data_IF_723522435117
#
_entry.id   IF_723522435117
#
_cell.length_a   1.000
_cell.length_b   1.000
_cell.length_c   1.000
_cell.angle_alpha   90.00
_cell.angle_beta   90.00
_cell.angle_gamma   90.00
#
_symmetry.space_group_name_H-M   'P 1'
#
loop_
_entity.id
_entity.type
_entity.pdbx_description
1 polymer ?
#
# COMPACT_ATOMS: atom_id res chain seq x y z
N UNK A 1 -47.68 -8.82 -28.94
CA UNK A 1 -46.82 -7.81 -28.60
C UNK A 1 -47.14 -6.80 -27.35
N UNK A 2 -46.26 -7.21 -26.41
CA UNK A 2 -46.65 -7.51 -24.97
C UNK A 2 -45.24 -6.81 -24.32
N UNK A 3 -44.63 -6.14 -23.91
CA UNK A 3 -43.78 -5.13 -23.41
C UNK A 3 -43.01 -6.27 -22.63
N UNK A 4 -41.62 -6.65 -22.60
CA UNK A 4 -41.31 -7.16 -21.21
C UNK A 4 -40.04 -5.86 -20.85
N UNK A 5 -40.25 -5.30 -20.98
CA UNK A 5 -39.86 -4.53 -20.25
C UNK A 5 -39.87 -4.10 -18.01
N UNK A 6 -39.26 -5.40 -17.95
CA UNK A 6 -38.96 -5.69 -16.46
C UNK A 6 -37.40 -5.41 -16.15
N UNK A 7 -37.58 -4.29 -15.67
CA UNK A 7 -36.37 -3.96 -14.60
C UNK A 7 -35.25 -4.26 -14.65
N UNK A 8 -34.75 -3.19 -15.70
CA UNK A 8 -33.07 -3.32 -16.28
C UNK A 8 -32.59 -2.16 -15.03
N UNK A 9 -33.27 -2.16 -13.82
CA UNK A 9 -32.98 -1.37 -12.46
C UNK A 9 -31.43 -1.74 -12.65
N UNK A 10 -30.51 -0.85 -12.63
CA UNK A 10 -28.68 -0.97 -12.71
C UNK A 10 -28.18 -1.79 -11.93
N UNK A 11 -27.49 -2.79 -12.01
CA UNK A 11 -26.77 -4.25 -11.40
C UNK A 11 -26.01 -3.77 -10.76
N UNK A 12 -25.45 -2.20 -10.70
CA UNK A 12 -24.80 -1.67 -9.66
C UNK A 12 -24.86 -1.77 -8.32
N UNK A 13 -25.87 -2.10 -7.85
CA UNK A 13 -26.21 -2.21 -6.61
C UNK A 13 -25.86 -3.40 -5.35
N UNK A 14 -25.12 -4.08 -6.33
CA UNK A 14 -24.74 -5.43 -5.78
C UNK A 14 -23.19 -5.76 -5.79
N UNK A 15 -22.73 -4.46 -6.24
CA UNK A 15 -20.80 -4.45 -5.74
C UNK A 15 -20.62 -3.54 -4.52
N UNK A 16 -19.46 -3.78 -3.43
CA UNK A 16 -19.56 -2.69 -2.68
C UNK A 16 -17.66 -2.53 -2.38
N UNK A 17 -16.82 -1.49 -2.21
CA UNK A 17 -15.74 -1.71 -2.05
C UNK A 17 -15.40 -2.29 -0.55
N UNK A 18 -14.82 -3.10 -0.93
CA UNK A 18 -14.22 -4.03 0.58
C UNK A 18 -13.34 -3.05 1.29
N UNK A 19 -11.97 -2.24 0.53
CA UNK A 19 -11.61 -1.36 1.92
C UNK A 19 -12.03 -0.18 2.16
N UNK A 20 -13.07 0.42 1.66
CA UNK A 20 -13.92 0.82 2.74
C UNK A 20 -14.54 0.67 3.31
N UNK A 21 -14.76 -0.69 4.04
CA UNK A 21 -15.58 -1.33 5.42
C UNK A 21 -14.56 -1.08 6.57
N UNK A 22 -15.29 -1.12 7.95
CA UNK A 22 -14.79 -0.91 9.13
C UNK A 22 -14.08 -2.50 9.40
N UNK A 23 -13.46 -2.97 10.10
CA UNK A 23 -12.98 -4.36 10.53
C UNK A 23 -14.54 -5.27 11.01
N UNK A 24 -15.39 -4.33 12.09
CA UNK A 24 -16.68 -4.78 12.14
C UNK A 24 -17.29 -5.50 10.99
N UNK A 25 -17.48 -4.51 9.78
CA UNK A 25 -18.56 -4.62 8.88
C UNK A 25 -17.81 -5.88 7.49
N UNK A 26 -16.20 -6.31 7.65
CA UNK A 26 -15.58 -6.82 6.95
C UNK A 26 -15.44 -8.18 7.86
N UNK A 27 -15.68 -8.47 9.54
CA UNK A 27 -16.07 -9.52 9.96
C UNK A 27 -17.27 -9.89 9.84
N UNK A 28 -18.10 -9.31 9.64
CA UNK A 28 -19.88 -9.91 9.53
C UNK A 28 -20.01 -10.60 8.12
N UNK A 29 -19.35 -9.89 7.27
CA UNK A 29 -19.96 -10.49 5.97
C UNK A 29 -19.86 -11.93 5.89
N UNK A 30 -20.92 -12.19 5.54
CA UNK A 30 -20.99 -13.58 4.87
C UNK A 30 -19.60 -14.38 4.21
N UNK A 31 -18.96 -15.35 4.80
CA UNK A 31 -18.34 -16.30 3.93
C UNK A 31 -18.47 -16.73 3.04
N UNK A 32 -19.34 -17.02 2.39
CA UNK A 32 -19.98 -17.36 1.04
C UNK A 32 -20.06 -16.13 -0.25
N UNK A 33 -19.32 -14.37 0.57
CA UNK A 33 -19.66 -13.49 -0.12
C UNK A 33 -18.18 -13.64 -1.19
N UNK A 34 -18.06 -12.97 -2.39
CA UNK A 34 -17.50 -12.88 -3.57
C UNK A 34 -16.52 -11.88 -3.24
N UNK A 35 -15.54 -12.34 -3.23
CA UNK A 35 -14.17 -10.91 -2.84
C UNK A 35 -13.21 -11.42 -4.20
N UNK A 36 -13.15 -10.10 -5.14
CA UNK A 36 -12.41 -10.34 -6.46
C UNK A 36 -11.60 -9.11 -6.25
N UNK A 37 -10.10 -9.64 -6.23
CA UNK A 37 -9.15 -8.98 -6.43
C UNK A 37 -8.66 -8.37 -8.15
N UNK A 38 -9.11 -7.12 -8.63
CA UNK A 38 -9.12 -7.04 -9.91
C UNK A 38 -7.22 -6.65 -10.00
N UNK A 39 -7.02 -6.97 -11.66
CA UNK A 39 -6.15 -6.35 -12.28
C UNK A 39 -5.67 -5.16 -12.79
N UNK A 40 -6.09 -4.24 -12.09
CA UNK A 40 -6.63 -3.07 -13.03
C UNK A 40 -7.82 -2.66 -13.07
N UNK A 41 -8.71 -1.48 -13.35
CA UNK A 41 -9.45 -0.93 -13.40
C UNK A 41 -9.97 -0.89 -14.80
N UNK A 42 -11.50 -0.92 -14.86
CA UNK A 42 -12.59 -0.68 -16.31
C UNK A 42 -13.11 -2.41 -16.81
N UNK A 43 -12.77 -3.26 -15.79
CA UNK A 43 -14.05 -4.70 -15.56
C UNK A 43 -14.96 -4.41 -15.86
N UNK A 44 -16.15 -4.87 -16.67
CA UNK A 44 -17.50 -5.14 -16.60
C UNK A 44 -17.99 -5.62 -15.84
N UNK A 45 -18.58 -5.31 -14.80
CA UNK A 45 -19.05 -5.30 -13.42
C UNK A 45 -20.55 -6.13 -14.14
N UNK A 46 -20.85 -6.13 -14.82
CA UNK A 46 -22.35 -6.93 -15.37
C UNK A 46 -21.76 -8.11 -16.14
N UNK A 47 -20.88 -8.45 -17.07
CA UNK A 47 -20.20 -10.03 -17.13
C UNK A 47 -19.68 -10.20 -16.25
N UNK A 48 -18.81 -9.43 -14.95
CA UNK A 48 -18.64 -9.90 -13.97
C UNK A 48 -20.01 -10.56 -13.01
N UNK A 49 -20.72 -10.10 -13.00
CA UNK A 49 -22.34 -10.65 -12.16
C UNK A 49 -22.66 -11.49 -12.00
N UNK A 50 -22.88 -12.20 -14.09
CA UNK A 50 -23.31 -12.71 -14.24
C UNK A 50 -22.30 -14.23 -14.36
N UNK A 51 -21.02 -14.03 -14.30
CA UNK A 51 -19.75 -15.03 -14.34
C UNK A 51 -19.88 -15.10 -12.62
N UNK A 52 -20.36 -14.38 -11.96
CA UNK A 52 -20.26 -15.14 -10.55
C UNK A 52 -21.86 -15.85 -9.88
N UNK A 53 -22.84 -16.35 -11.27
CA UNK A 53 -23.96 -16.64 -11.17
C UNK A 53 -24.94 -15.60 -10.19
N UNK A 54 -24.63 -14.73 -10.59
CA UNK A 54 -25.74 -13.15 -10.15
C UNK A 54 -25.60 -13.14 -8.10
N UNK A 55 -24.79 -13.18 -7.50
CA UNK A 55 -24.83 -13.31 -6.28
C UNK A 55 -25.82 -12.01 -5.14
N UNK A 56 -25.89 -12.22 -4.41
CA UNK A 56 -26.82 -10.70 -3.64
C UNK A 56 -25.93 -9.69 -3.55
N UNK A 57 -24.77 -10.55 -3.34
CA UNK A 57 -23.81 -9.09 -3.03
C UNK A 57 -21.93 -9.09 -3.29
N UNK A 58 -21.26 -8.16 -3.89
CA UNK A 58 -19.98 -8.23 -4.26
C UNK A 58 -18.55 -7.57 -3.58
N UNK A 59 -18.17 -7.53 -2.83
CA UNK A 59 -16.72 -7.57 -2.49
C UNK A 59 -15.69 -6.98 -3.67
N UNK A 60 -15.60 -5.62 -4.33
CA UNK A 60 -14.23 -5.33 -5.07
C UNK A 60 -13.21 -4.75 -3.82
N UNK A 61 -12.18 -5.46 -4.12
CA UNK A 61 -10.93 -5.04 -3.72
C UNK A 61 -10.23 -3.81 -4.27
N UNK A 62 -9.38 -3.17 -3.65
CA UNK A 62 -8.42 -2.34 -4.06
C UNK A 62 -7.87 -2.66 -5.43
N UNK A 63 -7.92 -2.21 -6.43
CA UNK A 63 -7.48 -2.96 -7.96
C UNK A 63 -5.58 -3.14 -7.56
N UNK A 64 -5.30 -3.99 -8.29
CA UNK A 64 -3.42 -4.51 -7.99
C UNK A 64 -3.41 -3.73 -9.59
N UNK A 65 -2.47 -2.53 -9.39
CA UNK A 65 -2.75 -1.08 -9.95
C UNK A 65 -1.12 -1.80 -11.30
N UNK A 66 -0.24 -2.56 -11.48
CA UNK A 66 0.68 -3.22 -12.23
C UNK A 66 1.15 -4.58 -11.89
N UNK A 67 1.98 -5.10 -13.01
CA UNK A 67 2.79 -6.26 -12.55
C UNK A 67 2.65 -7.03 -13.53
N UNK A 68 1.28 -7.67 -14.12
CA UNK A 68 1.26 -8.52 -15.21
C UNK A 68 1.21 -8.23 -16.45
N UNK A 69 1.14 -9.26 -17.46
CA UNK A 69 1.66 -8.89 -19.03
C UNK A 69 0.67 -8.25 -19.59
N UNK A 70 1.38 -6.72 -20.14
CA UNK A 70 0.46 -5.98 -20.92
C UNK A 70 -0.05 -4.84 -19.70
N UNK A 71 0.29 -4.86 -18.47
CA UNK A 71 0.03 -3.88 -17.63
C UNK A 71 0.77 -2.53 -17.90
N UNK A 72 1.75 -2.80 -18.66
CA UNK A 72 3.02 -1.91 -18.72
C UNK A 72 4.30 -1.91 -17.89
N UNK A 73 3.95 -2.31 -16.68
CA UNK A 73 5.51 -2.97 -16.28
C UNK A 73 5.10 -4.48 -15.81
N UNK A 74 5.72 -4.76 -16.60
CA UNK A 74 5.33 -6.54 -16.79
C UNK A 74 6.74 -7.48 -15.87
N UNK A 75 6.20 -7.81 -14.90
CA UNK A 75 7.21 -8.75 -13.92
C UNK A 75 7.34 -10.12 -14.62
N UNK A 76 8.12 -10.84 -14.23
CA UNK A 76 8.34 -12.43 -13.73
C UNK A 76 7.16 -13.14 -13.28
N UNK A 77 6.40 -13.94 -14.10
CA UNK A 77 5.28 -14.60 -13.72
C UNK A 77 5.58 -15.19 -12.44
N UNK A 78 6.26 -15.77 -12.15
CA UNK A 78 6.39 -16.24 -10.84
C UNK A 78 6.42 -15.30 -9.49
N UNK A 79 7.01 -14.06 -9.58
CA UNK A 79 7.48 -13.48 -8.72
C UNK A 79 5.32 -12.39 -8.65
N UNK A 80 5.01 -12.30 -9.62
CA UNK A 80 4.07 -11.60 -9.95
C UNK A 80 2.95 -12.46 -9.02
N UNK A 81 2.87 -13.69 -9.62
CA UNK A 81 1.56 -14.48 -8.92
C UNK A 81 1.53 -15.17 -7.63
N UNK A 82 2.82 -14.88 -7.18
CA UNK A 82 3.27 -15.36 -5.73
C UNK A 82 2.67 -14.15 -4.91
N UNK A 83 2.64 -12.88 -5.11
CA UNK A 83 2.37 -11.97 -4.54
C UNK A 83 0.46 -12.00 -4.47
N UNK A 84 -0.26 -11.98 -5.56
CA UNK A 84 -1.30 -12.38 -5.63
C UNK A 84 -2.08 -13.33 -5.04
N UNK A 85 -1.13 -14.78 -4.75
CA UNK A 85 -2.09 -15.60 -3.96
C UNK A 85 -1.70 -15.74 -2.92
N UNK A 86 -0.65 -14.91 -1.98
CA UNK A 86 -0.66 -14.58 -0.91
C UNK A 86 -1.61 -13.57 -0.28
N UNK A 87 -2.11 -12.53 -1.40
CA UNK A 87 -3.10 -11.73 -1.40
C UNK A 87 -4.14 -12.29 -0.90
N UNK A 88 -4.93 -13.87 -2.18
CA UNK A 88 -6.08 -14.52 -2.07
C UNK A 88 -5.99 -15.13 -0.84
N UNK A 89 -4.93 -15.72 -0.26
CA UNK A 89 -4.94 -16.74 0.79
C UNK A 89 -5.18 -15.78 1.83
N UNK A 90 -4.86 -14.59 2.24
CA UNK A 90 -5.31 -13.79 3.06
C UNK A 90 -6.70 -13.72 3.61
N UNK A 91 -7.62 -13.85 2.48
CA UNK A 91 -8.92 -13.67 2.46
C UNK A 91 -9.40 -15.07 2.48
N UNK A 92 -9.22 -16.32 2.25
CA UNK A 92 -9.49 -17.72 2.79
C UNK A 92 -9.33 -17.97 3.87
N UNK A 93 -7.86 -17.71 4.30
CA UNK A 93 -7.61 -17.40 5.91
C UNK A 93 -8.64 -17.08 6.69
N UNK A 94 -8.99 -15.87 6.10
CA UNK A 94 -10.65 -15.01 7.35
C UNK A 94 -11.84 -15.68 6.74
N UNK A 95 -11.80 -17.39 6.40
CA UNK A 95 -12.87 -18.33 5.74
C UNK A 95 -13.34 -18.17 4.56
N UNK A 96 -12.99 -17.04 3.76
CA UNK A 96 -13.76 -16.31 2.50
C UNK A 96 -13.72 -18.20 1.71
N UNK A 97 -15.28 -18.26 1.09
CA UNK A 97 -14.96 -19.46 0.39
C UNK A 97 -14.86 -19.20 -1.16
N UNK A 98 -15.17 -17.97 -1.41
CA UNK A 98 -15.57 -17.26 -2.91
C UNK A 98 -14.39 -16.29 -3.65
N UNK A 99 -13.39 -16.36 -3.50
CA UNK A 99 -12.20 -15.39 -3.53
C UNK A 99 -11.61 -15.31 -4.83
N UNK A 100 -11.81 -14.58 -5.49
CA UNK A 100 -10.83 -15.02 -7.23
C UNK A 100 -10.20 -13.48 -7.61
N UNK A 101 -9.13 -14.02 -8.22
CA UNK A 101 -8.32 -12.61 -9.04
C UNK A 101 -8.97 -12.36 -10.60
N UNK A 102 -9.46 -11.16 -10.33
CA UNK A 102 -10.34 -10.79 -11.94
C UNK A 102 -9.11 -10.38 -12.31
N UNK A 103 -9.02 -10.79 -14.04
CA UNK A 103 -7.58 -10.71 -15.00
C UNK A 103 -7.81 -9.96 -16.86
N UNK A 104 -6.91 -9.33 -17.11
CA UNK A 104 -7.41 -9.58 -18.60
C UNK A 104 -7.02 -11.31 -19.19
N UNK A 105 -8.05 -11.66 -20.21
CA UNK A 105 -7.71 -12.64 -21.08
C UNK A 105 -6.26 -13.04 -21.54
N UNK A 106 -5.57 -14.15 -21.76
CA UNK A 106 -4.60 -14.45 -22.26
C UNK A 106 -3.06 -14.63 -21.10
N UNK A 107 -3.62 -14.20 -19.97
CA UNK A 107 -2.88 -14.29 -19.07
C UNK A 107 -3.33 -16.22 -18.32
N UNK A 108 -1.87 -16.39 -18.20
CA UNK A 108 -2.33 -18.24 -17.77
C UNK A 108 -1.54 -18.11 -16.56
N UNK A 109 -1.97 -18.49 -15.66
CA UNK A 109 -1.42 -18.78 -14.08
C UNK A 109 -0.71 -20.00 -13.92
N UNK A 110 -1.46 -20.56 -15.03
CA UNK A 110 -1.06 -22.42 -14.77
C UNK A 110 0.22 -22.64 -15.26
N UNK A 111 0.90 -22.11 -15.93
CA UNK A 111 2.04 -22.39 -16.14
C UNK A 111 3.72 -22.27 -15.44
N UNK A 112 2.87 -22.00 -14.48
CA UNK A 112 4.44 -21.73 -13.34
C UNK A 112 3.83 -22.10 -11.57
N UNK A 113 2.64 -22.13 -11.46
CA UNK A 113 2.35 -22.74 -10.28
C UNK A 113 1.12 -23.71 -10.24
N UNK A 114 1.04 -24.94 -9.47
CA UNK A 114 -0.38 -25.77 -9.10
C UNK A 114 -1.56 -25.19 -8.72
N UNK A 115 -1.65 -23.44 -9.36
CA UNK A 115 -2.78 -22.55 -8.73
C UNK A 115 -4.18 -23.80 -9.15
N UNK A 116 -5.17 -23.66 -8.11
CA UNK A 116 -6.33 -24.04 -8.35
C UNK A 116 -7.10 -23.04 -9.82
N UNK A 117 -7.68 -23.65 -10.82
CA UNK A 117 -8.15 -22.69 -12.13
C UNK A 117 -9.32 -22.26 -11.31
N UNK A 118 -9.80 -22.58 -10.06
CA UNK A 118 -11.47 -22.06 -10.17
C UNK A 118 -11.04 -20.67 -9.56
N UNK A 119 -10.10 -20.24 -9.10
CA UNK A 119 -9.50 -19.20 -8.27
C UNK A 119 -9.42 -17.56 -9.29
N UNK A 120 -9.01 -17.74 -10.57
CA UNK A 120 -9.21 -16.89 -11.85
C UNK A 120 -10.45 -16.62 -12.26
N UNK A 121 -10.73 -15.17 -12.61
CA UNK A 121 -11.87 -14.89 -13.76
C UNK A 121 -11.23 -14.05 -14.67
N UNK A 122 -11.30 -14.28 -16.03
CA UNK A 122 -11.15 -13.59 -17.31
C UNK A 122 -11.80 -12.92 -17.74
N UNK A 123 -11.33 -11.43 -18.38
CA UNK A 123 -12.08 -11.04 -19.40
C UNK A 123 -11.49 -9.81 -20.25
N UNK A 124 -12.24 -9.77 -21.46
CA UNK A 124 -11.32 -8.89 -22.31
C UNK A 124 -11.24 -7.66 -21.67
N UNK A 125 -9.98 -6.54 -21.27
CA UNK A 125 -9.35 -5.80 -20.59
C UNK A 125 -8.77 -4.45 -20.87
N UNK A 126 -9.07 -3.65 -21.18
CA UNK A 126 -8.76 -2.11 -21.49
C UNK A 126 -7.36 -2.32 -21.53
N UNK A 127 -6.48 -2.61 -20.40
CA UNK A 127 -4.93 -2.47 -20.52
C UNK A 127 -4.29 -2.90 -21.67
N UNK A 128 -4.48 -4.23 -22.20
CA UNK A 128 -4.31 -5.10 -23.20
C UNK A 128 -4.18 -4.16 -24.68
N UNK A 129 -5.08 -2.93 -24.85
CA UNK A 129 -5.19 -1.77 -25.75
C UNK A 129 -4.96 -0.27 -25.62
N UNK A 130 -4.55 0.11 -23.82
CA UNK A 130 -4.19 1.09 -23.78
C UNK A 130 -2.45 1.46 -23.65
N UNK A 131 -2.46 2.75 -24.06
CA UNK A 131 -0.97 3.29 -23.41
C UNK A 131 -0.61 2.70 -22.02
N UNK A 132 0.89 2.90 -22.24
CA UNK A 132 1.52 1.90 -20.57
C UNK A 132 1.36 3.22 -19.48
N UNK A 133 0.29 3.79 -18.85
CA UNK A 133 0.08 5.17 -18.41
C UNK A 133 0.95 4.84 -16.91
N UNK A 134 1.43 3.80 -16.12
CA UNK A 134 1.83 3.75 -14.71
C UNK A 134 3.53 3.93 -15.34
N UNK A 135 4.11 3.92 -16.41
CA UNK A 135 5.68 3.70 -16.43
C UNK A 135 5.89 5.35 -16.35
N UNK A 136 7.04 5.50 -15.84
CA UNK A 136 7.26 6.85 -16.25
C UNK A 136 7.75 7.20 -17.29
N UNK A 137 7.58 8.27 -18.22
CA UNK A 137 8.09 8.33 -19.54
C UNK A 137 9.18 8.60 -20.10
N UNK A 138 9.60 8.34 -20.55
CA UNK A 138 11.75 8.86 -20.55
C UNK A 138 11.66 10.18 -20.76
N UNK A 139 10.72 11.39 -20.62
CA UNK A 139 11.02 12.51 -19.92
C UNK A 139 11.15 12.92 -19.04
N UNK A 140 11.02 11.78 -18.23
CA UNK A 140 10.95 12.19 -16.47
C UNK A 140 12.19 11.82 -16.07
N UNK A 141 13.09 10.98 -17.09
CA UNK A 141 14.76 10.45 -16.43
C UNK A 141 15.29 11.59 -15.77
N UNK A 142 16.08 11.12 -14.61
CA UNK A 142 16.79 12.34 -13.81
C UNK A 142 15.41 12.91 -12.69
N UNK A 143 14.70 12.70 -12.80
CA UNK A 143 13.18 12.86 -11.49
C UNK A 143 13.57 11.81 -10.56
N UNK A 144 13.23 12.41 -9.43
CA UNK A 144 13.02 11.09 -8.44
C UNK A 144 11.48 10.45 -8.63
N UNK A 145 11.44 9.46 -8.69
CA UNK A 145 10.46 7.82 -8.78
C UNK A 145 10.10 7.87 -7.63
N UNK A 146 8.77 8.31 -6.81
CA UNK A 146 7.72 8.21 -5.64
C UNK A 146 7.28 6.59 -5.89
N UNK A 147 7.53 5.91 -5.34
CA UNK A 147 6.71 4.78 -4.98
C UNK A 147 5.71 4.84 -3.76
N UNK A 148 4.85 5.43 -3.51
CA UNK A 148 3.90 5.07 -2.54
C UNK A 148 3.48 3.53 -2.54
N UNK A 149 3.37 2.82 -1.08
CA UNK A 149 3.23 1.77 -0.85
C UNK A 149 1.94 1.95 0.35
N UNK A 150 1.04 1.74 0.51
CA UNK A 150 0.09 1.75 1.85
C UNK A 150 -0.41 0.33 1.94
N UNK A 151 -1.44 -0.24 2.54
CA UNK A 151 -1.81 -0.98 2.69
C UNK A 151 -3.39 -1.28 2.82
N UNK A 152 -4.05 -2.48 2.74
CA UNK A 152 -5.24 -2.79 3.33
C UNK A 152 -5.30 -4.06 4.49
N UNK A 153 -5.65 -2.82 5.26
CA UNK A 153 -5.63 -3.73 6.53
C UNK A 153 -6.98 -3.29 7.96
N UNK A 154 -7.08 -3.84 9.17
CA UNK A 154 -8.22 -3.39 10.07
C UNK A 154 -7.46 -2.23 10.23
N UNK A 155 -8.59 -1.43 11.09
CA UNK A 155 -7.73 -0.11 11.81
C UNK A 155 -8.96 0.49 12.95
N UNK A 156 -9.12 -0.93 13.88
CA UNK A 156 -9.89 -0.41 15.08
C UNK A 156 -11.62 -0.42 14.05
N UNK A 157 -12.39 0.23 15.19
CA UNK A 157 -13.82 -0.06 15.02
C UNK A 157 -14.38 0.82 14.22
N UNK A 158 -13.55 2.12 13.82
CA UNK A 158 -14.00 3.36 13.54
C UNK A 158 -13.11 3.73 11.73
N UNK A 159 -12.72 3.42 11.31
CA UNK A 159 -11.59 3.48 10.61
C UNK A 159 -11.74 2.48 8.96
N UNK A 160 -11.72 2.65 8.02
CA UNK A 160 -12.25 1.69 6.66
C UNK A 160 -10.74 1.01 6.53
N UNK A 161 -10.79 0.16 5.81
CA UNK A 161 -9.62 -0.72 5.66
C UNK A 161 -8.21 0.07 4.79
N UNK A 162 -8.48 0.70 4.08
CA UNK A 162 -8.00 1.64 3.16
C UNK A 162 -7.38 2.96 4.25
N UNK A 163 -6.83 3.01 5.32
CA UNK A 163 -6.09 4.05 5.36
C UNK A 163 -4.87 4.35 5.36
N UNK A 164 -3.91 3.40 4.96
CA UNK A 164 -2.65 3.35 5.14
C UNK A 164 -2.40 4.15 3.19
N UNK A 165 -3.30 3.58 2.59
CA UNK A 165 -3.20 3.60 1.36
C UNK A 165 -3.76 5.47 0.83
N UNK A 166 -4.94 5.71 1.57
CA UNK A 166 -5.55 7.03 1.58
C UNK A 166 -4.41 8.28 1.64
N UNK A 167 -3.48 7.79 3.38
CA UNK A 167 -2.56 8.72 2.97
C UNK A 167 -1.85 9.11 2.79
N UNK A 168 -0.78 7.87 2.20
CA UNK A 168 0.35 7.71 1.09
C UNK A 168 0.08 8.23 0.15
N UNK A 169 -1.12 8.29 -0.43
CA UNK A 169 -1.29 8.47 -1.36
C UNK A 169 -1.40 10.11 -1.73
N UNK A 170 -1.92 10.47 -1.10
CA UNK A 170 -2.31 11.75 -0.62
C UNK A 170 -1.07 12.66 -0.74
N UNK A 171 0.10 12.44 0.33
CA UNK A 171 0.89 12.55 0.58
C UNK A 171 1.96 12.67 -0.95
N UNK A 172 2.04 11.54 -1.36
CA UNK A 172 2.75 11.26 -2.62
C UNK A 172 2.57 12.50 -3.66
N UNK A 173 0.73 12.71 -4.03
CA UNK A 173 0.38 13.42 -4.89
C UNK A 173 0.64 15.16 -4.13
N UNK A 174 0.65 15.60 -3.36
CA UNK A 174 0.97 16.50 -2.96
C UNK A 174 2.55 16.77 -2.81
N UNK A 175 3.55 16.19 -2.83
CA UNK A 175 4.74 16.22 -2.84
C UNK A 175 4.82 16.27 -4.42
N UNK A 176 4.22 15.76 -5.50
CA UNK A 176 4.77 15.50 -6.81
C UNK A 176 4.33 17.02 -7.03
N UNK A 177 3.09 17.68 -6.31
CA UNK A 177 2.65 19.28 -7.12
C UNK A 177 3.66 20.19 -6.58
N UNK A 178 4.27 19.69 -5.54
CA UNK A 178 5.08 21.03 -5.57
C UNK A 178 6.02 20.92 -5.63
N UNK A 179 7.12 19.95 -6.75
CA UNK A 179 8.19 19.82 -6.79
C UNK A 179 7.71 18.85 -8.59
N UNK A 180 6.97 19.22 -9.28
CA UNK A 180 6.78 18.26 -10.46
C UNK A 180 7.85 18.03 -11.38
N UNK A 181 9.12 18.56 -11.22
CA UNK A 181 10.32 18.90 -12.79
C UNK A 181 11.24 18.39 -11.82
N UNK A 182 11.51 17.91 -10.15
CA UNK A 182 12.49 17.28 -9.65
C UNK A 182 11.56 15.66 -9.34
N UNK A 183 10.40 15.46 -9.74
CA UNK A 183 9.65 14.11 -9.19
C UNK A 183 8.79 13.62 -9.98
N UNK A 184 8.34 12.21 -9.66
CA UNK A 184 7.12 11.75 -10.68
C UNK A 184 6.58 10.75 -9.66
N UNK A 185 5.24 10.16 -9.21
CA UNK A 185 5.01 9.60 -8.51
C UNK A 185 4.22 8.19 -9.62
N UNK A 186 4.76 7.38 -9.63
CA UNK A 186 3.76 5.61 -9.65
C UNK A 186 2.04 5.75 -8.53
N UNK A 187 1.71 5.19 -9.24
CA UNK A 187 0.58 4.62 -8.75
C UNK A 187 0.93 4.49 -7.14
N UNK A 188 0.21 4.54 -6.41
CA UNK A 188 0.39 3.83 -4.74
C UNK A 188 -0.84 2.14 -5.13
N UNK A 189 0.42 1.54 -4.22
CA UNK A 189 0.19 -0.10 -3.93
C UNK A 189 -0.20 -0.05 -2.65
N UNK A 190 -1.86 -0.73 -2.98
CA UNK A 190 -2.80 -0.72 -1.69
C UNK A 190 -2.37 -1.56 -1.43
N UNK A 191 -1.29 -2.66 -1.02
CA UNK A 191 -0.99 -4.21 -0.68
C UNK A 191 0.29 -3.89 -0.15
N UNK A 192 0.25 -4.56 0.72
CA UNK A 192 2.04 -4.35 1.32
C UNK A 192 2.53 -5.69 2.64
N UNK A 193 3.06 -5.71 3.11
CA UNK A 193 3.48 -6.49 4.17
C UNK A 193 2.80 -6.29 5.75
N UNK A 194 2.20 -7.02 6.24
CA UNK A 194 1.44 -6.87 7.92
C UNK A 194 1.88 -8.84 7.99
N UNK A 195 2.22 -9.00 9.33
CA UNK A 195 2.88 -10.34 9.78
C UNK A 195 1.84 -9.93 11.19
N UNK A 196 0.96 -9.12 11.32
CA UNK A 196 0.16 -9.57 12.81
C UNK A 196 -1.27 -9.80 12.13
N UNK A 197 -1.70 -10.09 10.52
CA UNK A 197 -2.75 -10.41 9.81
C UNK A 197 -3.63 -11.53 11.13
N UNK A 198 -2.94 -12.48 11.82
CA UNK A 198 -3.64 -13.70 12.64
C UNK A 198 -4.25 -13.05 13.87
N UNK A 199 -3.93 -12.21 14.58
CA UNK A 199 -4.82 -11.82 15.35
C UNK A 199 -6.60 -10.72 15.16
N UNK A 200 -6.48 -10.85 13.52
CA UNK A 200 -7.40 -9.32 13.40
C UNK A 200 -7.98 -9.51 11.83
N UNK A 201 -9.09 -10.15 11.31
CA UNK A 201 -9.51 -10.40 9.91
C UNK A 201 -9.42 -9.13 9.42
N UNK A 202 -9.69 -9.14 7.78
CA UNK A 202 -9.46 -8.08 7.12
C UNK A 202 -8.44 -7.58 6.33
N UNK A 203 -7.28 -7.99 7.20
CA UNK A 203 -5.69 -7.85 7.23
C UNK A 203 -5.23 -8.44 6.18
N UNK A 204 -4.60 -7.59 4.58
CA UNK A 204 -4.27 -8.29 3.84
C UNK A 204 -2.70 -8.65 3.55
N UNK A 205 -1.93 -9.49 3.11
CA UNK A 205 -0.61 -9.62 3.29
C UNK A 205 -0.01 -10.48 2.00
N UNK A 206 0.70 -9.38 1.30
CA UNK A 206 1.22 -10.04 0.26
C UNK A 206 3.09 -10.94 0.76
N UNK A 207 3.11 -11.12 1.99
CA UNK A 207 3.83 -12.11 2.50
C UNK A 207 5.42 -11.63 1.88
N UNK A 208 6.36 -11.13 2.58
CA UNK A 208 7.71 -10.44 2.62
C UNK A 208 9.04 -11.33 1.82
N UNK A 209 8.90 -12.33 2.06
CA UNK A 209 9.73 -12.26 0.46
C UNK A 209 9.29 -12.27 -0.60
N UNK A 210 7.99 -12.72 -1.49
CA UNK A 210 7.22 -11.93 -2.37
C UNK A 210 6.86 -10.05 -2.75
N UNK A 211 6.84 -9.79 -1.30
CA UNK A 211 7.20 -8.57 -1.15
C UNK A 211 8.53 -7.73 -1.90
N UNK A 212 9.48 -8.51 -1.12
CA UNK A 212 10.76 -8.07 -1.52
C UNK A 212 10.85 -8.43 -3.21
N UNK A 213 10.67 -9.58 -3.58
CA UNK A 213 11.50 -9.75 -4.91
C UNK A 213 10.23 -8.74 -5.96
N UNK A 214 9.05 -8.85 -5.57
CA UNK A 214 8.65 -8.05 -6.41
C UNK A 214 8.63 -6.61 -6.40
N UNK A 215 9.25 -6.20 -5.82
CA UNK A 215 9.66 -4.28 -5.76
C UNK A 215 10.95 -4.64 -5.87
N UNK A 216 12.05 -5.29 -6.15
CA UNK A 216 13.26 -5.64 -6.43
C UNK A 216 13.08 -5.80 -7.80
N UNK A 217 12.09 -7.05 -8.37
CA UNK A 217 11.75 -6.64 -9.63
C UNK A 217 11.26 -5.45 -10.27
N UNK A 218 10.84 -4.46 -9.79
CA UNK A 218 9.67 -3.06 -10.43
C UNK A 218 10.98 -2.23 -10.40
N UNK A 219 12.22 -2.16 -9.65
CA UNK A 219 13.37 -1.58 -9.90
C UNK A 219 14.24 -2.00 -11.07
N UNK A 220 14.25 -3.44 -10.95
CA UNK A 220 15.10 -3.72 -12.11
C UNK A 220 14.90 -3.46 -13.36
N UNK A 221 13.28 -3.79 -13.94
CA UNK A 221 12.71 -3.12 -14.47
C UNK A 221 13.33 -1.41 -14.92
N UNK A 222 12.95 -0.56 -13.82
CA UNK A 222 13.23 1.07 -14.27
C UNK A 222 14.59 1.56 -14.12
N UNK A 223 15.17 0.64 -13.36
CA UNK A 223 16.97 0.66 -13.73
C UNK A 223 17.38 0.54 -15.39
N UNK A 224 16.52 -0.49 -15.44
CA UNK A 224 17.45 -1.12 -17.25
C UNK A 224 16.36 0.20 -18.41
N UNK A 225 15.97 0.92 -17.70
CA UNK A 225 15.11 2.08 -18.59
C UNK A 225 15.48 3.16 -18.71
N UNK A 226 16.47 3.49 -17.48
CA UNK A 226 17.13 4.64 -17.47
C UNK A 226 17.26 5.42 -16.09
N UNK A 227 15.78 4.80 -15.48
CA UNK A 227 15.48 5.33 -13.79
C UNK A 227 16.35 5.39 -12.98
N UNK A 228 16.94 6.34 -12.13
CA UNK A 228 18.35 6.21 -11.14
C UNK A 228 17.62 6.95 -9.72
N UNK A 229 16.63 7.45 -9.66
CA UNK A 229 16.41 7.79 -8.79
C UNK A 229 15.00 7.55 -7.76
N UNK A 230 15.26 6.36 -6.86
CA UNK A 230 14.43 5.91 -6.40
C UNK A 230 13.77 6.35 -5.21
N UNK A 231 12.80 6.65 -4.49
CA UNK A 231 12.18 6.78 -3.43
C UNK A 231 10.75 6.35 -3.20
N UNK A 232 10.97 4.80 -2.10
CA UNK A 232 10.16 4.20 -1.54
C UNK A 232 9.13 4.71 -0.34
N UNK A 233 7.95 5.41 -0.19
CA UNK A 233 7.01 5.69 0.94
C UNK A 233 6.75 4.81 1.48
N UNK A 234 6.65 4.58 2.62
CA UNK A 234 5.25 4.03 3.43
C UNK A 234 4.39 4.21 3.98
N UNK A 235 3.54 4.26 3.79
CA UNK A 235 2.10 4.32 4.29
C UNK A 235 1.64 3.20 5.92
N UNK A 236 2.61 2.28 5.37
CA UNK A 236 2.13 1.09 7.11
C UNK A 236 3.37 0.67 7.37
N UNK A 237 3.63 0.91 8.76
CA UNK A 237 4.45 0.51 9.66
C UNK A 237 5.04 -1.53 9.53
N UNK A 238 4.38 -2.09 9.34
CA UNK A 238 4.84 -2.90 8.21
C UNK A 238 5.64 -3.53 6.96
N UNK A 239 5.77 -2.66 6.59
CA UNK A 239 6.41 -2.53 5.24
C UNK A 239 8.04 -2.03 5.52
N UNK A 240 8.13 -1.45 6.87
CA UNK A 240 9.44 -1.02 6.85
C UNK A 240 10.47 -1.60 6.57
N UNK A 241 11.09 -2.63 7.30
CA UNK A 241 12.09 -3.61 7.31
C UNK A 241 11.99 -4.16 6.28
N UNK A 242 11.43 -4.20 5.45
CA UNK A 242 11.63 -5.06 3.71
C UNK A 242 11.88 -4.12 3.30
N UNK A 243 11.35 -2.64 2.86
CA UNK A 243 11.52 -1.81 2.43
C UNK A 243 13.12 -1.38 2.39
N UNK A 244 13.79 -1.16 3.82
CA UNK A 244 15.19 -1.20 4.50
C UNK A 244 15.84 -2.63 3.30
N UNK A 245 15.49 -3.68 3.19
CA UNK A 245 15.73 -4.65 2.47
C UNK A 245 16.07 -4.39 0.95
N UNK A 246 14.69 -4.13 0.05
CA UNK A 246 14.68 -3.58 -1.03
C UNK A 246 15.48 -2.46 -1.42
N UNK A 247 15.55 -1.74 -0.75
CA UNK A 247 16.74 -0.62 -0.90
C UNK A 247 17.69 -0.99 -0.93
N UNK A 248 18.62 -1.92 0.14
CA UNK A 248 19.90 -2.58 -0.30
C UNK A 248 20.21 -3.39 -0.99
N UNK A 249 19.13 -4.31 -1.89
CA UNK A 249 18.96 -5.36 -2.67
C UNK A 249 19.05 -4.51 -4.43
N UNK A 250 18.68 -3.59 -4.40
CA UNK A 250 18.35 -2.63 -5.42
C UNK A 250 19.71 -1.90 -5.47
N UNK A 251 20.38 -1.16 -4.54
CA UNK A 251 21.85 -0.74 -4.63
C UNK A 251 23.06 -1.56 -4.69
N UNK A 252 22.59 -2.92 -4.73
CA UNK A 252 23.55 -3.82 -5.00
C UNK A 252 23.40 -4.17 -6.49
N UNK A 253 22.52 -4.88 -7.08
CA UNK A 253 22.04 -4.95 -8.19
C UNK A 253 22.43 -4.03 -9.43
N UNK A 254 22.43 -2.27 -8.72
CA UNK A 254 22.14 -1.77 -9.48
C UNK A 254 23.00 -0.34 -9.30
N UNK A 255 24.50 -0.46 -8.97
CA UNK A 255 25.45 0.38 -8.71
C UNK A 255 25.61 2.01 -8.57
N UNK A 256 24.85 1.97 -9.91
CA UNK A 256 24.94 3.64 -10.27
C UNK A 256 23.10 4.29 -10.20
N UNK A 257 22.32 3.70 -9.57
CA UNK A 257 21.25 4.36 -8.57
C UNK A 257 21.37 4.77 -7.13
N UNK A 258 20.43 5.25 -6.98
CA UNK A 258 20.10 6.11 -5.45
C UNK A 258 18.79 5.49 -5.42
N UNK A 259 18.86 4.48 -4.26
CA UNK A 259 17.29 3.82 -3.98
C UNK A 259 17.35 4.25 -2.43
N UNK A 260 16.27 4.82 -2.21
CA UNK A 260 16.17 5.49 -1.03
C UNK A 260 14.36 5.00 -0.43
N UNK A 261 14.68 4.85 0.72
CA UNK A 261 13.18 4.77 1.67
C UNK A 261 13.09 5.73 3.34
N UNK A 262 12.15 5.64 3.37
CA UNK A 262 12.26 6.70 4.88
C UNK A 262 11.25 5.11 5.81
N UNK A 263 11.36 5.72 7.82
CA UNK A 263 10.72 4.81 8.13
C UNK A 263 9.45 4.81 7.76
N UNK A 264 8.39 6.00 8.08
CA UNK A 264 6.86 6.29 7.92
C UNK A 264 6.73 7.44 7.37
N UNK A 265 5.67 7.87 6.86
CA UNK A 265 5.53 8.80 6.04
C UNK A 265 5.56 10.24 6.85
N UNK A 266 5.57 10.11 8.21
CA UNK A 266 5.08 11.67 9.34
C UNK A 266 6.66 11.14 10.10
N UNK A 267 7.84 10.54 9.44
CA UNK A 267 8.68 10.10 10.77
C UNK A 267 9.75 10.86 10.57
N UNK A 268 10.14 12.23 10.13
CA UNK A 268 11.49 12.63 9.91
C UNK A 268 11.18 13.85 10.30
N UNK A 269 12.58 14.92 10.18
CA UNK A 269 12.71 16.07 11.40
C UNK A 269 11.22 17.02 11.25
N UNK A 270 10.79 17.20 9.96
CA UNK A 270 9.49 18.00 10.06
C UNK A 270 8.37 17.52 10.37
N UNK A 271 7.91 16.54 10.12
CA UNK A 271 6.89 15.38 10.42
C UNK A 271 6.96 15.01 12.12
N UNK A 272 8.01 14.43 12.38
CA UNK A 272 8.34 14.67 14.04
C UNK A 272 8.49 15.86 14.84
N UNK A 273 8.50 16.91 14.42
CA UNK A 273 8.50 18.29 14.99
C UNK A 273 6.99 18.69 15.34
N UNK A 274 6.25 18.54 14.34
CA UNK A 274 4.60 18.61 13.75
C UNK A 274 3.94 17.83 14.65
N UNK A 275 4.46 16.15 14.79
CA UNK A 275 3.58 15.62 16.14
C UNK A 275 3.88 15.63 17.46
N UNK A 276 5.24 16.05 17.56
CA UNK A 276 5.69 16.84 19.13
C UNK A 276 4.99 18.00 19.34
N UNK A 277 4.66 18.88 18.41
CA UNK A 277 3.74 19.98 18.77
C UNK A 277 2.13 20.07 18.70
N UNK A 278 2.17 18.85 18.03
CA UNK A 278 -0.04 19.36 17.45
C UNK A 278 -0.77 17.65 18.35
N UNK A 279 0.10 16.69 18.65
CA UNK A 279 -0.17 15.73 19.72
C UNK A 279 -1.07 16.17 21.13
N UNK A 280 -1.84 15.22 20.80
CA UNK A 280 -2.42 15.38 22.30
C UNK A 280 -2.82 13.92 23.55
N UNK A 281 -2.03 12.88 22.86
CA UNK A 281 -2.56 11.54 23.89
C UNK A 281 -1.09 11.40 24.04
N UNK A 282 -0.87 10.71 24.75
CA UNK A 282 0.39 10.06 25.46
C UNK A 282 1.35 9.40 24.57
N UNK A 283 2.42 9.01 25.05
CA UNK A 283 3.30 7.83 24.12
C UNK A 283 2.54 6.74 23.89
N UNK A 284 2.85 5.82 23.53
CA UNK A 284 1.39 4.70 22.96
C UNK A 284 -0.01 4.80 21.94
N UNK A 285 -0.52 6.05 22.27
CA UNK A 285 -1.28 6.88 21.77
C UNK A 285 -1.34 6.87 19.83
N UNK A 286 -0.27 6.70 19.34
CA UNK A 286 -0.02 7.20 18.32
C UNK A 286 0.80 5.86 17.22
N UNK A 287 0.23 4.36 17.59
CA UNK A 287 0.90 3.27 17.29
C UNK A 287 -0.29 2.84 16.01
N UNK A 288 -1.60 2.43 15.99
CA UNK A 288 -2.47 2.36 14.98
C UNK A 288 -3.55 2.26 15.36
N UNK A 289 -4.75 2.72 13.99
CA UNK A 289 -5.86 3.43 14.20
C UNK A 289 -5.69 4.59 15.30
N UNK A 290 -5.00 5.80 15.06
CA UNK A 290 -4.67 5.80 16.43
C UNK A 290 -5.18 7.47 16.45
N UNK A 291 -4.26 7.99 16.87
CA UNK A 291 -4.89 9.97 17.02
C UNK A 291 -4.11 10.65 15.90
N UNK A 292 -3.01 10.10 15.31
CA UNK A 292 -2.24 10.56 13.55
C UNK A 292 -3.51 10.37 12.59
N UNK A 293 -3.73 8.85 12.26
CA UNK A 293 -4.45 8.51 11.33
C UNK A 293 -5.52 8.78 11.50
N UNK A 294 -6.54 8.61 12.35
CA UNK A 294 -7.62 9.07 12.63
C UNK A 294 -7.91 10.69 12.46
N UNK A 295 -6.74 11.41 12.74
CA UNK A 295 -6.91 12.77 12.31
C UNK A 295 -6.50 12.85 11.04
N UNK A 296 -5.88 12.21 9.77
CA UNK A 296 -5.66 12.21 8.77
C UNK A 296 -6.96 11.89 8.22
N UNK A 297 -7.41 11.02 8.38
CA UNK A 297 -8.84 10.42 7.73
C UNK A 297 -10.22 11.26 8.01
N UNK A 298 -10.41 12.22 9.16
CA UNK A 298 -10.93 13.24 9.60
C UNK A 298 -10.72 14.53 8.31
N UNK A 299 -9.46 14.26 8.19
CA UNK A 299 -9.67 15.73 7.06
C UNK A 299 -9.53 15.36 5.55
N UNK A 300 -9.32 14.12 5.12
CA UNK A 300 -8.90 13.35 3.84
C UNK A 300 -10.44 12.90 3.45
N UNK A 301 -11.09 11.93 4.14
CA UNK A 301 -12.29 11.23 3.88
C UNK A 301 -12.87 11.01 5.42
N UNK A 302 -13.85 12.28 5.72
CA UNK A 302 -14.73 12.55 6.99
C UNK A 302 -15.50 11.18 6.85
N UNK A 303 -16.25 11.15 5.33
CA UNK A 303 -17.12 9.81 5.11
C UNK A 303 -17.38 9.39 5.92
N UNK A 304 -15.77 8.30 5.71
CA UNK A 304 -15.05 6.87 6.01
C UNK A 304 -14.92 6.81 7.81
N UNK A 305 -14.86 8.06 8.57
CA UNK A 305 -15.01 7.89 10.04
C UNK A 305 -16.21 7.45 10.52
N UNK A 306 -16.13 6.20 11.33
CA UNK A 306 -16.99 6.38 12.26
C UNK A 306 -16.83 6.82 14.09
N UNK A 307 -16.94 8.26 14.21
CA UNK A 307 -16.03 8.41 15.43
C UNK A 307 -16.95 8.00 16.57
N UNK A 308 -18.08 7.95 16.68
CA UNK A 308 -18.99 6.96 17.65
C UNK A 308 -18.16 5.61 17.89
N UNK A 309 -17.34 4.91 17.12
CA UNK A 309 -17.57 3.48 17.46
C UNK A 309 -15.48 3.37 17.77
N UNK A 310 -14.96 5.00 18.21
CA UNK A 310 -13.48 4.99 18.51
C UNK A 310 -13.24 4.23 19.93
N UNK A 311 -12.38 3.59 20.15
CA UNK A 311 -12.00 2.67 21.28
C UNK A 311 -10.52 2.90 21.49
N UNK A 312 -9.78 3.94 22.18
CA UNK A 312 -8.85 4.16 22.46
C UNK A 312 -7.53 2.84 23.46
N UNK A 313 -7.15 1.95 22.97
CA UNK A 313 -6.21 1.06 23.42
C UNK A 313 -4.72 2.20 23.56
N UNK A 314 -4.51 1.85 24.98
CA UNK A 314 -2.88 2.30 24.93
C UNK A 314 -2.06 1.91 26.19
N UNK A 315 -2.48 0.98 26.97
CA UNK A 315 -2.23 0.40 27.72
C UNK A 315 -1.48 -1.28 27.87
N UNK A 316 -0.05 -1.20 26.84
CA UNK A 316 0.03 -2.21 26.14
C UNK A 316 1.16 -2.67 27.02
N UNK A 317 1.65 -3.99 26.31
CA UNK A 317 3.26 -4.53 27.73
C UNK A 317 4.39 -3.83 26.74
N UNK A 318 4.97 -2.69 27.50
CA UNK A 318 5.84 -2.07 27.40
C UNK A 318 7.33 -2.26 28.47
N UNK A 319 8.61 -1.78 28.07
CA UNK A 319 9.85 -1.82 28.79
C UNK A 319 10.17 -0.18 28.43
N UNK A 320 11.03 0.30 29.41
CA UNK A 320 11.96 1.75 28.52
C UNK A 320 12.46 1.68 26.81
N UNK A 321 12.65 -0.01 26.65
CA UNK A 321 13.54 -0.28 25.49
C UNK A 321 12.72 -1.06 23.96
N UNK A 322 10.96 -1.39 24.72
CA UNK A 322 10.03 -1.69 23.60
C UNK A 322 8.97 -1.55 24.18
N UNK A 323 8.50 -0.36 23.25
CA UNK A 323 6.98 -0.20 23.05
C UNK A 323 6.66 0.70 21.65
N UNK A 324 5.14 0.47 21.61
CA UNK A 324 4.66 1.19 20.33
C UNK A 324 4.26 2.44 20.34
N UNK A 325 4.22 3.18 19.44
CA UNK A 325 4.37 4.46 19.04
C UNK A 325 4.52 4.47 17.30
N UNK A 326 4.28 6.03 17.07
CA UNK A 326 4.10 6.37 15.46
C UNK A 326 5.66 6.01 15.06
N UNK A 327 6.52 6.97 15.59
CA UNK A 327 8.10 6.65 15.71
C UNK A 327 8.11 5.17 16.69
N UNK A 328 8.32 4.28 16.00
CA UNK A 328 9.00 2.84 16.83
C UNK A 328 9.79 3.29 17.92
N UNK A 329 9.45 2.65 19.01
CA UNK A 329 9.95 3.33 20.74
C UNK A 329 10.81 2.40 20.84
N UNK A 330 12.28 2.40 20.86
CA UNK A 330 13.05 1.74 21.78
C UNK A 330 14.41 1.07 21.01
N UNK A 331 15.15 0.58 21.94
CA UNK A 331 16.13 0.39 21.36
C UNK A 331 16.68 -1.25 20.99
N UNK A 332 14.91 -2.05 21.79
CA UNK A 332 14.68 -3.75 21.25
C UNK A 332 13.49 -3.75 20.36
N UNK A 333 13.94 -4.84 19.40
CA UNK A 333 13.09 -5.00 18.03
C UNK A 333 11.99 -6.26 18.72
N UNK A 334 10.71 -6.45 18.46
CA UNK A 334 9.64 -7.31 19.18
C UNK A 334 8.64 -7.58 18.06
N UNK A 335 8.01 -8.70 17.56
CA UNK A 335 7.03 -8.56 17.36
C UNK A 335 5.87 -9.95 17.71
N UNK A 336 5.26 -9.48 18.95
CA UNK A 336 4.27 -10.66 19.56
C UNK A 336 2.78 -10.45 18.78
N UNK A 337 2.52 -11.33 18.72
CA UNK A 337 0.93 -11.30 18.52
C UNK A 337 0.02 -9.70 19.55
N UNK A 338 -0.73 -9.21 18.31
CA UNK A 338 -0.87 -7.94 18.41
C UNK A 338 -2.50 -8.51 19.30
N UNK A 339 -3.36 -9.32 19.58
CA UNK A 339 -3.77 -10.17 20.68
C UNK A 339 -3.88 -10.14 21.88
N UNK A 340 -2.22 -9.91 22.02
CA UNK A 340 -1.72 -9.75 23.52
C UNK A 340 -2.00 -8.57 23.91
N UNK A 341 -2.09 -7.75 23.51
CA UNK A 341 -1.82 -6.16 23.57
C UNK A 341 -3.07 -5.35 23.21
N UNK A 342 -4.05 -5.70 22.16
CA UNK A 342 -5.44 -4.98 22.11
C UNK A 342 -6.33 -6.03 21.69
N UNK A 343 -7.46 -6.08 22.15
CA UNK A 343 -8.56 -6.55 21.93
C UNK A 343 -9.79 -5.87 20.81
N UNK A 344 -9.53 -4.61 20.48
CA UNK A 344 -10.20 -4.11 19.08
C UNK A 344 -9.26 -3.93 17.90
N UNK A 345 -7.59 -4.15 17.66
CA UNK A 345 -6.93 -4.09 16.89
C UNK A 345 -6.48 -2.66 16.91
N UNK A 346 -7.11 -1.89 17.77
CA UNK A 346 -6.49 -0.03 17.98
C UNK A 346 -5.36 -0.76 19.28
N UNK A 347 -4.06 0.14 18.16
CA UNK A 347 -2.94 0.36 19.18
C UNK A 347 -2.96 2.09 19.24
N UNK A 348 -3.74 2.56 19.61
CA UNK A 348 -3.63 4.11 19.99
C UNK A 348 -4.63 4.70 20.45
N UNK A 349 -4.96 6.06 20.05
CA UNK A 349 -5.91 7.22 20.91
C UNK A 349 -6.22 7.72 19.70
N UNK A 350 -7.30 7.10 18.64
CA UNK A 350 -8.30 7.59 17.80
C UNK A 350 -9.14 8.83 18.68
N UNK A 351 -9.81 8.75 19.58
CA UNK A 351 -10.79 9.81 20.61
C UNK A 351 -10.25 11.58 20.18
N UNK A 352 -8.71 11.63 20.42
CA UNK A 352 -7.84 12.43 20.45
C UNK A 352 -8.38 13.61 19.35
N UNK A 353 -8.83 12.45 18.33
CA UNK A 353 -8.02 13.50 16.12
C UNK A 353 -8.70 14.08 15.86
N UNK A 354 -8.93 14.85 15.52
CA UNK A 354 -9.14 16.30 14.53
C UNK A 354 -9.15 16.34 13.49
N UNK A 355 -10.13 16.47 12.75
CA UNK A 355 -9.50 17.09 11.03
C UNK A 355 -8.22 18.33 10.55
N UNK A 356 -8.38 19.22 11.98
CA UNK A 356 -7.31 20.29 11.86
C UNK A 356 -6.21 19.59 11.94
N UNK A 357 -5.84 19.15 12.98
CA UNK A 357 -4.15 18.34 13.12
C UNK A 357 -4.60 17.20 11.92
N UNK A 358 -4.96 16.84 11.16
CA UNK A 358 -5.29 15.94 10.05
C UNK A 358 -4.46 17.22 8.85
N UNK A 359 -4.86 18.34 8.77
CA UNK A 359 -4.52 19.35 7.58
C UNK A 359 -2.76 19.48 8.09
N UNK A 360 -2.77 19.83 9.41
CA UNK A 360 -1.44 20.48 9.64
C UNK A 360 -0.14 19.28 9.63
N UNK A 361 -1.08 18.00 9.96
CA UNK A 361 0.38 16.78 9.27
C UNK A 361 0.47 16.50 8.11
N UNK A 362 -0.84 16.76 7.48
CA UNK A 362 -0.62 16.48 5.67
C UNK A 362 0.55 17.17 5.35
N UNK A 363 0.12 18.79 5.71
CA UNK A 363 0.97 19.65 4.84
C UNK A 363 2.79 19.45 5.38
N UNK A 364 3.06 19.07 6.71
CA UNK A 364 4.51 18.68 7.55
C UNK A 364 4.47 17.70 6.69
N UNK A 365 4.25 16.47 6.07
CA UNK A 365 4.46 15.41 5.87
C UNK A 365 4.85 15.35 4.51
N UNK A 366 3.87 16.64 3.43
CA UNK A 366 4.33 16.67 2.05
C UNK A 366 5.57 17.74 2.09
N UNK A 367 5.69 18.49 3.00
CA UNK A 367 6.84 19.50 3.08
C UNK A 367 7.97 18.40 3.21
N UNK A 368 8.13 17.26 4.02
CA UNK A 368 9.12 16.23 4.86
C UNK A 368 9.45 15.63 2.95
N UNK A 369 8.41 15.36 2.35
CA UNK A 369 8.58 14.34 1.58
C UNK A 369 9.54 15.62 -0.06
N UNK A 370 8.64 16.58 0.06
CA UNK A 370 9.70 17.64 -0.67
C UNK A 370 11.29 17.33 -0.51
N UNK A 371 11.04 17.74 0.74
CA UNK A 371 13.12 18.13 1.30
C UNK A 371 13.39 17.04 1.15
N UNK A 372 13.18 15.49 1.76
CA UNK A 372 13.49 14.29 0.81
C UNK A 372 14.09 14.25 -0.26
N UNK A 373 13.24 14.89 -1.48
CA UNK A 373 13.42 14.90 -2.86
C UNK A 373 14.84 15.21 -3.29
N UNK A 374 14.65 16.74 -2.39
CA UNK A 374 16.04 17.48 -2.41
C UNK A 374 17.07 16.51 -2.19
N UNK A 375 16.96 16.34 -1.16
CA UNK A 375 18.67 15.30 -0.24
C UNK A 375 18.37 14.18 -1.43
N UNK A 376 17.79 13.36 -1.71
CA UNK A 376 17.72 12.69 -2.98
C UNK A 376 18.48 13.09 -3.99
N UNK A 377 18.48 14.10 -4.76
CA UNK A 377 19.26 14.18 -5.75
C UNK A 377 20.50 15.08 -5.53
N UNK A 378 20.80 15.83 -4.27
CA UNK A 378 21.83 16.14 -3.56
C UNK A 378 22.82 15.02 -3.48
N UNK A 379 22.38 14.37 -2.54
CA UNK A 379 23.31 12.53 -2.82
C UNK A 379 23.54 11.81 -3.32
N UNK A 380 23.00 11.99 -4.45
CA UNK A 380 22.59 11.19 -6.16
C UNK A 380 23.95 12.25 -6.43
N UNK A 381 24.12 13.40 -6.55
CA UNK A 381 24.94 14.47 -7.62
C UNK A 381 26.26 14.03 -6.98
N UNK A 382 26.60 14.36 -5.55
CA UNK A 382 27.53 14.51 -4.86
C UNK A 382 28.52 13.16 -4.74
N UNK A 383 27.52 11.49 -4.93
CA UNK A 383 28.29 10.28 -5.88
C UNK A 383 28.64 10.29 -6.86
N UNK A 384 27.95 10.88 -7.89
CA UNK A 384 28.24 11.04 -8.92
C UNK A 384 29.82 11.58 -9.54
N UNK A 385 29.93 13.08 -8.70
CA UNK A 385 30.96 13.88 -8.21
C UNK A 385 32.02 13.16 -8.48
N UNK A 386 31.99 12.08 -6.80
CA UNK A 386 33.55 11.14 -6.31
C UNK A 386 33.61 10.49 -7.28
N UNK A 387 32.78 9.90 -8.10
CA UNK A 387 32.98 9.04 -9.18
C UNK A 387 33.71 9.45 -9.91
N UNK A 388 33.61 10.45 -10.57
CA UNK A 388 34.02 11.19 -11.57
C UNK A 388 35.62 11.61 -11.01
N UNK A 389 35.40 12.05 -9.79
CA UNK A 389 37.34 12.12 -9.09
C UNK A 389 37.44 11.02 -9.04
N UNK A 390 37.21 10.28 -9.28
CA UNK A 390 38.12 8.59 -9.78
C UNK A 390 37.97 7.82 -8.30
N UNK A 391 37.04 7.71 -7.18
CA UNK A 391 36.55 6.95 -6.01
C UNK A 391 36.15 5.89 -6.56
N UNK A 392 36.18 5.05 -5.36
CA UNK A 392 36.32 3.31 -5.88
C UNK A 392 37.19 2.41 -6.25
N UNK A 393 38.42 2.79 -5.75
CA UNK A 393 39.58 1.84 -6.13
C UNK A 393 39.88 0.25 -6.47
N UNK A 394 38.49 -0.52 -5.90
CA UNK A 394 38.46 -1.79 -5.91
C UNK A 394 39.45 -2.17 -8.09
N UNK A 395 39.51 -2.72 -8.32
CA UNK A 395 40.40 -3.25 -10.01
C UNK A 395 40.77 -2.68 -10.53
N UNK A 396 41.19 -0.95 -9.86
CA UNK A 396 42.02 0.25 -10.49
C UNK A 396 43.18 0.23 -10.38
N UNK A 397 43.93 -0.74 -9.19
CA UNK A 397 45.24 -1.28 -9.19
C UNK A 397 45.14 -2.97 -9.56
N UNK A 398 45.95 -3.18 -10.75
CA UNK A 398 46.31 -4.46 -11.26
C UNK A 398 47.44 -4.28 -12.24
#
# INVERSE_FOLDING_TARGET
MENSYTNLATRSNVFFNYDGLTWPEAADLPRDTPLILPLGSGFDLNLLADQLSNPPRVGLLPAFPFGWRGSGLDLPEPIFFQYITNLLNSLRDDGFTRVYCLMPQGLDPQSTFNLQSSSFITQAHISLSLPKIFLPPNSERGKVILIPIGHTEQHGFHLPLSVDTIIIDSIAKGAVSQVPTRSWSMPVMPYGVSTHRSSFAATMNAGGRAFEDFWVAVIDILAARGFDRFYFMSGHGGNTSFLVNIVKYAGERHRRIFCATAFLHTSGSIGAAALEKYRTSKIGGMGHACELETSYLLHLRPDLCHMERVVDETDFVATPDYYMDWIEGGSLVANPPWDDDSKTGAYGAGSHATAEKGRLWLEAAIEEKVNHVEQIHEQHERREKRRNEGYGLWGKFT
#
